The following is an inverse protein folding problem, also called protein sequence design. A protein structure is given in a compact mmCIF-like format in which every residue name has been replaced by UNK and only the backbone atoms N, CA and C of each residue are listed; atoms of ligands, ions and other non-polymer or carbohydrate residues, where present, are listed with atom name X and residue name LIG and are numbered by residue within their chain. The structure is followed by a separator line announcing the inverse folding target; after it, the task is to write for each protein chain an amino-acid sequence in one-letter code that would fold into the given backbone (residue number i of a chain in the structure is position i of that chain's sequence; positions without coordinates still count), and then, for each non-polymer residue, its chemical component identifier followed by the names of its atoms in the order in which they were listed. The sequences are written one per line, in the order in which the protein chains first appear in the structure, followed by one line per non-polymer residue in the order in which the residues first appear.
data_IF_335071049520
#
_entry.id   IF_335071049520
#
_cell.length_a   1.000
_cell.length_b   1.000
_cell.length_c   1.000
_cell.angle_alpha   90.00
_cell.angle_beta   90.00
_cell.angle_gamma   90.00
#
_symmetry.space_group_name_H-M   'P 1'
#
loop_
_entity.id
_entity.type
_entity.pdbx_description
1 polymer ?
#
# COMPACT_ATOMS: atom_id res chain seq x y z
N UNK A 1 -38.09 16.17 -5.56
CA UNK A 1 -37.10 16.71 -4.72
C UNK A 1 -36.30 15.30 -3.86
N UNK A 2 -35.60 15.06 -4.51
CA UNK A 2 -35.04 14.25 -3.96
C UNK A 2 -33.73 14.62 -2.90
N UNK A 3 -33.74 14.31 -1.71
CA UNK A 3 -33.50 14.68 -0.28
C UNK A 3 -31.63 14.08 -0.23
N UNK A 4 -30.68 15.30 -0.73
CA UNK A 4 -29.68 15.20 -0.65
C UNK A 4 -29.61 14.25 0.91
N UNK A 5 -28.78 12.50 0.31
CA UNK A 5 -28.30 12.50 1.85
C UNK A 5 -27.04 13.03 2.20
N UNK A 6 -26.78 13.53 3.66
CA UNK A 6 -25.50 13.92 3.79
C UNK A 6 -24.42 12.74 3.98
N UNK A 7 -23.08 13.55 2.97
CA UNK A 7 -22.11 12.66 2.99
C UNK A 7 -21.67 12.02 4.14
N UNK A 8 -21.73 10.66 4.18
CA UNK A 8 -21.01 9.34 5.24
C UNK A 8 -19.61 9.83 5.99
N UNK A 9 -19.75 10.39 7.06
CA UNK A 9 -18.29 10.22 7.69
C UNK A 9 -17.38 9.22 8.05
N UNK A 10 -16.27 8.95 8.13
CA UNK A 10 -15.80 8.20 8.93
C UNK A 10 -16.23 7.68 10.15
N UNK A 11 -16.75 6.23 10.50
CA UNK A 11 -17.30 6.29 11.88
C UNK A 11 -16.01 6.53 13.09
N UNK A 12 -16.81 6.52 14.44
CA UNK A 12 -15.57 6.74 15.33
C UNK A 12 -14.74 5.69 15.30
N UNK A 13 -14.63 3.98 15.64
CA UNK A 13 -13.73 3.42 15.52
C UNK A 13 -12.75 3.08 14.40
N UNK A 14 -12.85 3.90 13.26
CA UNK A 14 -11.94 3.83 12.20
C UNK A 14 -11.05 5.48 12.32
N UNK A 15 -11.38 6.07 13.21
CA UNK A 15 -10.78 7.34 13.20
C UNK A 15 -9.74 6.88 14.71
N UNK A 16 -10.28 6.01 15.67
CA UNK A 16 -9.94 5.47 16.57
C UNK A 16 -8.49 5.12 15.90
N UNK A 17 -8.84 3.69 15.45
CA UNK A 17 -7.70 2.48 14.83
C UNK A 17 -6.84 3.61 13.91
N UNK A 18 -7.46 4.39 13.08
CA UNK A 18 -6.04 5.54 12.08
C UNK A 18 -5.67 6.46 12.96
N UNK A 19 -5.96 6.67 13.97
CA UNK A 19 -5.15 7.83 14.90
C UNK A 19 -4.17 6.96 15.49
N UNK A 20 -4.63 5.65 15.89
CA UNK A 20 -3.71 4.70 17.24
C UNK A 20 -2.57 4.35 16.36
N UNK A 21 -3.05 4.33 14.57
CA UNK A 21 -2.02 3.63 13.68
C UNK A 21 -0.83 4.52 13.81
N UNK A 22 -1.21 5.93 13.60
CA UNK A 22 -0.52 7.08 12.95
C UNK A 22 0.49 7.29 14.20
N UNK A 23 -0.09 7.30 15.73
CA UNK A 23 0.63 7.44 16.48
C UNK A 23 1.69 6.38 16.65
N UNK A 24 0.97 5.20 16.89
CA UNK A 24 2.09 4.21 16.78
C UNK A 24 3.39 3.66 15.56
N UNK A 25 2.83 4.31 14.62
CA UNK A 25 3.82 4.72 13.19
C UNK A 25 5.10 5.25 13.59
N UNK A 26 4.73 6.56 14.12
CA UNK A 26 5.19 8.05 14.53
C UNK A 26 6.46 7.05 15.29
N UNK A 27 5.89 6.73 16.26
CA UNK A 27 6.47 5.83 17.20
C UNK A 27 7.49 5.19 17.22
N UNK A 28 7.24 3.81 16.67
CA UNK A 28 7.99 2.70 15.85
C UNK A 28 8.99 3.06 14.72
N UNK A 29 8.36 4.04 13.84
CA UNK A 29 9.81 4.43 13.04
C UNK A 29 10.65 5.85 13.78
N UNK A 30 10.39 6.28 14.78
CA UNK A 30 11.18 7.04 15.67
C UNK A 30 12.50 6.16 16.42
N UNK A 31 11.75 5.43 17.02
CA UNK A 31 12.77 4.24 17.68
C UNK A 31 13.37 3.78 16.56
N UNK A 32 13.15 3.48 15.56
CA UNK A 32 13.68 2.64 14.79
C UNK A 32 15.22 3.12 14.13
N UNK A 33 14.83 4.52 13.72
CA UNK A 33 15.39 5.71 13.18
C UNK A 33 16.53 6.48 14.36
N UNK A 34 16.35 6.76 15.05
CA UNK A 34 16.82 7.50 16.15
C UNK A 34 17.44 6.89 17.54
N UNK A 35 17.05 5.78 17.69
CA UNK A 35 17.68 4.81 19.07
C UNK A 35 19.13 3.88 18.39
N UNK A 36 19.98 4.18 18.63
CA UNK A 36 21.44 3.21 18.10
C UNK A 36 21.40 2.17 18.01
N UNK A 37 21.34 0.78 17.46
CA UNK A 37 21.41 -0.38 17.24
C UNK A 37 20.48 -0.70 17.51
N UNK A 38 19.36 -0.47 17.50
CA UNK A 38 17.57 -1.07 18.23
C UNK A 38 17.67 -2.20 17.12
N UNK A 39 17.46 -2.15 15.97
CA UNK A 39 17.48 -3.08 14.54
C UNK A 39 18.66 -4.29 14.87
N UNK A 40 18.77 -4.87 14.89
CA UNK A 40 19.45 -6.45 15.41
C UNK A 40 19.38 -7.54 14.44
N UNK A 41 18.53 -7.12 13.17
CA UNK A 41 18.61 -7.72 11.95
C UNK A 41 19.72 -7.90 11.15
N UNK A 42 19.74 -8.73 10.36
CA UNK A 42 21.23 -9.23 9.31
C UNK A 42 21.88 -7.39 8.63
N UNK A 43 22.70 -7.53 8.56
CA UNK A 43 23.44 -5.91 8.31
C UNK A 43 23.27 -5.75 6.67
N UNK A 44 22.86 -6.51 6.12
CA UNK A 44 22.28 -6.42 4.50
C UNK A 44 21.05 -5.74 4.64
N UNK A 45 20.03 -6.28 5.77
CA UNK A 45 18.92 -5.79 5.82
C UNK A 45 18.82 -4.20 6.07
N UNK A 46 19.50 -3.93 7.50
CA UNK A 46 19.45 -2.56 8.40
C UNK A 46 19.08 -1.31 7.25
N UNK A 47 20.07 -1.16 6.09
CA UNK A 47 19.65 0.15 5.36
C UNK A 47 18.62 0.16 4.48
N UNK A 48 17.80 -1.11 4.28
CA UNK A 48 16.33 -1.03 3.85
C UNK A 48 15.51 -0.42 5.35
N UNK A 49 15.65 -1.55 5.85
CA UNK A 49 15.03 -0.73 7.45
C UNK A 49 14.67 0.56 7.65
N UNK A 50 16.05 1.57 7.55
CA UNK A 50 16.05 2.66 7.81
C UNK A 50 15.42 3.29 7.00
N UNK A 51 15.80 2.94 5.15
CA UNK A 51 15.42 3.76 4.26
C UNK A 51 13.46 3.43 4.37
N UNK A 52 13.00 2.48 4.56
CA UNK A 52 11.55 2.34 4.92
C UNK A 52 11.43 3.17 6.49
N UNK A 53 12.21 3.04 7.05
CA UNK A 53 11.41 3.99 8.45
C UNK A 53 11.20 5.56 7.78
N UNK A 54 12.13 6.13 7.59
CA UNK A 54 12.82 7.39 6.60
C UNK A 54 11.21 7.43 6.01
N UNK A 55 11.14 7.05 4.78
CA UNK A 55 10.08 7.25 4.09
C UNK A 55 8.70 7.27 4.99
N UNK A 56 8.25 5.92 5.97
CA UNK A 56 7.14 6.08 6.99
C UNK A 56 6.75 7.44 7.21
N UNK A 57 7.77 7.62 8.14
CA UNK A 57 7.73 9.21 8.80
C UNK A 57 7.75 10.21 8.33
N UNK A 58 8.39 10.40 6.87
CA UNK A 58 8.37 11.14 6.36
C UNK A 58 7.20 11.57 5.01
N UNK A 59 6.92 10.84 4.64
CA UNK A 59 6.08 10.74 3.98
C UNK A 59 4.49 9.95 3.79
N UNK A 60 4.74 8.68 4.41
CA UNK A 60 3.17 8.15 4.99
C UNK A 60 2.27 8.30 5.76
N UNK A 61 3.26 8.73 7.50
CA UNK A 61 2.30 9.68 8.07
C UNK A 61 2.14 10.68 8.14
N UNK A 62 2.28 11.86 7.39
CA UNK A 62 1.96 13.35 7.01
C UNK A 62 0.73 12.93 5.93
N UNK A 63 0.75 12.11 4.99
CA UNK A 63 -0.01 11.34 3.74
C UNK A 63 -1.66 10.93 4.88
N UNK A 64 -1.43 10.06 6.02
CA UNK A 64 -2.32 9.35 6.29
C UNK A 64 -2.85 10.58 7.36
N UNK A 65 -2.31 11.09 7.91
CA UNK A 65 -2.91 12.26 8.92
C UNK A 65 -3.67 13.07 7.97
N UNK A 66 -3.22 14.09 6.81
CA UNK A 66 -4.14 14.82 6.25
C UNK A 66 -4.79 14.06 5.42
N UNK A 67 -5.41 12.63 4.54
CA UNK A 67 -6.21 11.44 4.39
C UNK A 67 -7.05 11.33 5.03
N UNK A 68 -6.76 11.00 6.09
CA UNK A 68 -7.78 10.98 7.37
C UNK A 68 -8.66 12.34 7.55
N UNK A 69 -8.08 13.12 7.74
CA UNK A 69 -8.69 14.34 8.12
C UNK A 69 -9.48 14.83 6.74
N UNK A 70 -9.80 14.72 5.51
CA UNK A 70 -10.52 14.72 4.63
C UNK A 70 -11.44 13.73 4.43
N UNK A 71 -11.10 12.22 4.63
CA UNK A 71 -12.03 11.44 4.53
C UNK A 71 -12.82 11.57 5.68
N UNK A 72 -12.60 12.13 7.18
CA UNK A 72 -13.54 12.35 7.95
C UNK A 72 -14.82 13.38 7.48
N UNK A 73 -13.95 14.29 6.59
CA UNK A 73 -14.96 15.54 5.94
C UNK A 73 -15.71 15.51 4.78
N UNK A 74 -15.67 13.63 4.78
CA UNK A 74 -16.81 12.82 3.71
C UNK A 74 -16.17 13.46 2.10
N UNK A 75 -14.90 13.46 2.17
CA UNK A 75 -14.26 13.37 0.74
C UNK A 75 -13.61 11.86 0.06
N UNK A 76 -14.35 12.02 -1.00
CA UNK A 76 -14.21 10.76 -1.46
C UNK A 76 -12.47 10.70 -1.99
N UNK A 77 -11.60 11.52 -2.29
CA UNK A 77 -10.54 11.47 -2.66
C UNK A 77 -9.32 11.22 -1.45
N UNK A 78 -9.89 11.82 -0.27
CA UNK A 78 -9.61 11.41 0.59
C UNK A 78 -9.51 9.84 1.20
N UNK A 79 -10.68 9.49 1.51
CA UNK A 79 -11.11 8.34 1.53
C UNK A 79 -10.07 7.00 0.63
N UNK A 80 -10.11 7.52 -0.50
CA UNK A 80 -9.18 6.34 -1.69
C UNK A 80 -7.32 6.72 -0.79
N UNK A 81 -7.36 7.71 -0.87
CA UNK A 81 -5.54 7.61 -0.08
C UNK A 81 -5.34 7.34 1.20
N UNK A 82 -6.72 7.40 2.09
CA UNK A 82 -6.61 7.05 3.16
C UNK A 82 -6.25 5.28 3.39
N UNK A 83 -7.49 5.13 2.73
CA UNK A 83 -7.09 3.20 2.26
C UNK A 83 -5.77 3.16 1.39
N UNK A 84 -5.23 3.57 0.51
CA UNK A 84 -4.38 3.44 -0.26
C UNK A 84 -2.57 3.22 0.78
N UNK A 85 -2.90 4.20 1.78
CA UNK A 85 -1.60 4.76 2.25
C UNK A 85 -1.87 3.29 3.69
N UNK A 86 -3.13 3.44 4.53
CA UNK A 86 -3.41 1.67 5.07
C UNK A 86 -2.90 1.16 4.90
N UNK A 87 -3.30 0.55 3.15
CA UNK A 87 -2.31 -0.32 2.77
C UNK A 87 -1.20 -0.59 2.49
N UNK A 88 -0.39 0.59 2.30
CA UNK A 88 1.28 0.67 2.22
C UNK A 88 1.57 0.56 3.86
N UNK A 89 1.15 0.27 4.79
CA UNK A 89 1.14 0.44 5.93
C UNK A 89 1.01 -0.91 6.38
N UNK A 90 0.05 -1.47 6.27
CA UNK A 90 -0.30 -3.10 6.36
C UNK A 90 0.79 -3.63 5.76
N UNK A 91 1.28 -3.69 4.54
CA UNK A 91 2.27 -4.64 3.98
C UNK A 91 3.67 -4.91 4.53
N UNK A 92 4.09 -2.73 4.80
CA UNK A 92 4.70 -2.86 5.69
C UNK A 92 4.97 -3.62 7.14
N UNK A 93 4.00 -3.27 8.14
CA UNK A 93 3.83 -3.89 9.47
C UNK A 93 3.72 -5.37 9.07
N UNK A 94 3.21 -5.75 8.27
CA UNK A 94 3.38 -7.01 8.15
C UNK A 94 4.85 -7.95 7.31
N UNK A 95 5.00 -6.90 6.94
CA UNK A 95 6.60 -7.83 6.89
C UNK A 95 7.35 -7.22 8.22
N UNK A 96 7.65 -6.29 8.66
CA UNK A 96 8.10 -5.91 10.07
C UNK A 96 7.71 -7.32 11.27
N UNK A 97 6.44 -7.83 11.07
CA UNK A 97 5.53 -8.47 12.32
C UNK A 97 6.24 -10.25 12.15
N UNK A 98 6.90 -10.13 10.66
CA UNK A 98 6.92 -11.47 10.10
C UNK A 98 8.70 -11.62 9.65
N UNK A 99 9.19 -10.54 9.51
CA UNK A 99 10.40 -10.40 8.90
C UNK A 99 11.47 -10.14 9.79
N UNK A 100 11.48 -9.17 10.84
CA UNK A 100 12.16 -8.33 11.35
C UNK A 100 12.98 -9.06 12.54
N UNK A 101 14.03 -9.37 13.09
CA UNK A 101 14.52 -9.87 14.19
C UNK A 101 13.75 -9.55 15.46
N UNK A 102 13.91 -10.35 16.37
CA UNK A 102 12.68 -9.99 17.58
C UNK A 102 13.44 -8.90 18.28
N UNK A 103 12.53 -7.87 18.65
CA UNK A 103 12.92 -6.41 19.27
C UNK A 103 11.77 -6.53 20.50
N UNK A 104 11.82 -4.71 20.92
CA UNK A 104 11.06 -4.10 21.72
C UNK A 104 10.38 -4.01 21.13
N UNK A 105 9.97 -3.39 19.97
CA UNK A 105 9.31 -2.81 19.19
C UNK A 105 8.21 -4.00 18.88
N UNK A 106 8.22 -5.16 18.93
CA UNK A 106 7.72 -6.43 18.29
C UNK A 106 5.97 -6.26 18.09
N UNK A 107 5.65 -6.20 19.60
CA UNK A 107 3.78 -5.93 19.92
C UNK A 107 3.52 -4.91 19.43
N UNK A 108 4.59 -4.02 19.11
CA UNK A 108 3.89 -2.43 18.24
C UNK A 108 3.62 -2.73 16.70
N UNK A 109 4.38 -4.15 16.14
CA UNK A 109 4.65 -3.97 14.57
C UNK A 109 3.00 -4.70 14.59
N UNK A 110 2.93 -5.93 15.06
CA UNK A 110 1.58 -6.80 15.50
C UNK A 110 0.46 -6.03 15.29
N UNK A 111 0.53 -5.01 16.53
CA UNK A 111 -0.77 -4.17 16.61
C UNK A 111 -1.10 -3.39 15.31
N UNK A 112 0.02 -2.62 14.65
CA UNK A 112 0.12 -1.93 13.41
C UNK A 112 -0.59 -2.61 12.69
N UNK A 113 0.35 -4.18 12.18
CA UNK A 113 -0.65 -5.59 11.25
C UNK A 113 -1.77 -5.36 11.37
N UNK A 114 -2.62 -5.42 12.77
CA UNK A 114 -3.82 -5.67 12.76
C UNK A 114 -4.45 -4.60 12.26
N UNK A 115 -4.28 -3.22 13.34
CA UNK A 115 -5.43 -1.85 12.79
C UNK A 115 -5.17 -2.08 11.99
N UNK A 116 -4.06 -2.01 10.71
CA UNK A 116 -4.00 -1.42 9.15
C UNK A 116 -5.20 -2.58 8.45
N UNK A 117 -4.64 -3.96 8.93
CA UNK A 117 -5.94 -5.12 8.44
C UNK A 117 -7.13 -4.33 8.31
N UNK A 118 -7.19 -4.75 9.67
CA UNK A 118 -8.75 -4.48 10.00
C UNK A 118 -9.10 -3.28 9.49
N UNK A 119 -8.63 -1.72 9.66
CA UNK A 119 -9.20 -1.20 8.58
C UNK A 119 -9.14 -1.16 7.27
N UNK A 120 -8.24 -1.42 6.80
CA UNK A 120 -8.25 -1.64 5.35
C UNK A 120 -9.84 -2.55 4.78
N UNK A 121 -9.52 -3.43 5.55
CA UNK A 121 -11.22 -4.56 5.04
C UNK A 121 -12.35 -3.59 5.27
N UNK A 122 -12.40 -2.98 6.74
CA UNK A 122 -13.74 -2.23 7.28
C UNK A 122 -13.72 -1.13 6.64
N UNK A 123 -12.99 -0.36 5.88
CA UNK A 123 -13.04 0.56 4.99
C UNK A 123 -13.47 0.34 3.21
N UNK A 124 -12.77 -0.88 2.77
CA UNK A 124 -13.20 -1.18 1.45
C UNK A 124 -14.58 -2.01 1.88
N UNK A 125 -15.14 -2.58 2.67
CA UNK A 125 -16.31 -3.31 2.18
C UNK A 125 -17.38 -2.00 2.33
N UNK A 126 -16.96 -0.85 2.91
CA UNK A 126 -18.20 0.52 3.29
C UNK A 126 -17.53 1.38 2.04
N UNK A 127 -16.97 1.12 1.44
CA UNK A 127 -17.16 2.11 0.00
C UNK A 127 -18.22 1.72 -0.63
N UNK A 128 -18.94 2.59 -1.61
CA UNK A 128 -19.63 2.48 -2.57
C UNK A 128 -18.69 2.28 -3.85
N UNK A 129 -18.46 0.79 -4.37
CA UNK A 129 -17.95 1.54 -5.63
C UNK A 129 -18.51 2.21 -7.12
N UNK A 130 -19.58 2.49 -6.94
CA UNK A 130 -20.29 3.17 -7.97
C UNK A 130 -20.16 4.49 -7.60
N UNK A 131 -19.94 5.13 -6.54
CA UNK A 131 -19.29 6.48 -6.20
C UNK A 131 -17.87 6.66 -7.20
N UNK A 132 -17.30 5.97 -7.21
CA UNK A 132 -16.24 6.05 -7.84
C UNK A 132 -15.92 5.74 -9.56
N UNK A 133 -16.86 5.20 -9.74
CA UNK A 133 -17.79 4.78 -10.92
C UNK A 133 -17.84 5.92 -11.90
N UNK A 134 -18.98 6.69 -11.67
CA UNK A 134 -19.29 7.64 -11.35
C UNK A 134 -18.73 8.75 -12.02
N UNK A 135 -18.00 8.74 -10.41
CA UNK A 135 -16.75 9.91 -10.78
C UNK A 135 -15.66 9.82 -11.83
N UNK A 136 -15.72 9.24 -12.39
CA UNK A 136 -14.51 8.88 -13.60
C UNK A 136 -15.29 9.57 -14.87
N UNK A 137 -16.22 9.26 -14.99
CA UNK A 137 -17.61 9.94 -16.21
C UNK A 137 -16.63 9.69 -17.74
N UNK A 138 -16.16 8.80 -18.02
CA UNK A 138 -15.94 8.58 -19.48
C UNK A 138 -14.18 8.91 -19.51
N UNK A 139 -13.45 9.08 -18.37
CA UNK A 139 -11.93 9.10 -18.17
C UNK A 139 -11.11 7.98 -19.12
N UNK A 140 -9.82 8.04 -19.91
CA UNK A 140 -9.32 7.24 -19.95
C UNK A 140 -9.15 6.25 -19.27
N UNK A 141 -9.28 5.25 -19.10
CA UNK A 141 -8.41 4.16 -17.85
C UNK A 141 -7.52 3.44 -18.59
N UNK A 142 -6.89 2.80 -20.35
CA UNK A 142 -5.81 2.08 -20.77
C UNK A 142 -4.65 2.56 -19.87
N UNK A 143 -4.52 3.53 -19.30
CA UNK A 143 -3.34 4.04 -18.71
C UNK A 143 -2.84 3.52 -17.16
N UNK A 144 -3.92 3.08 -16.42
CA UNK A 144 -4.01 2.95 -15.11
C UNK A 144 -4.00 1.18 -15.64
N UNK A 145 -4.56 0.51 -16.51
CA UNK A 145 -5.03 -0.71 -16.59
C UNK A 145 -3.18 -1.41 -17.36
N UNK A 146 -2.40 -0.54 -18.11
CA UNK A 146 -1.06 -1.11 -18.31
C UNK A 146 0.31 -1.21 -17.65
N UNK A 147 -0.20 0.46 -16.77
CA UNK A 147 0.67 0.74 -15.51
C UNK A 147 0.36 -0.75 -14.81
N UNK A 148 -0.71 -1.14 -14.06
CA UNK A 148 -0.73 -2.15 -13.07
C UNK A 148 -0.58 -3.64 -13.18
N UNK A 149 -0.58 -3.98 -14.80
CA UNK A 149 -0.10 -5.23 -15.44
C UNK A 149 1.29 -4.84 -15.17
N UNK A 150 2.12 -3.71 -16.20
CA UNK A 150 3.15 -3.22 -16.49
C UNK A 150 3.74 -4.25 -14.47
N UNK A 151 3.48 -3.33 -13.79
CA UNK A 151 3.86 -3.42 -12.17
C UNK A 151 3.85 -5.09 -11.80
N UNK A 152 2.82 -5.69 -12.08
CA UNK A 152 2.43 -6.81 -11.38
C UNK A 152 3.60 -7.89 -12.20
N UNK A 153 3.53 -7.76 -13.65
CA UNK A 153 4.62 -8.36 -14.52
C UNK A 153 5.63 -8.43 -14.12
N UNK A 154 6.33 -7.16 -14.15
CA UNK A 154 7.72 -6.76 -13.23
C UNK A 154 8.53 -7.60 -12.56
N UNK A 155 7.57 -7.64 -11.40
CA UNK A 155 7.41 -7.93 -9.46
C UNK A 155 7.37 -9.36 -10.07
N UNK A 156 6.38 -9.79 -10.41
CA UNK A 156 6.20 -11.44 -10.54
C UNK A 156 7.27 -11.95 -11.44
N UNK A 157 8.03 -11.59 -11.97
CA UNK A 157 9.40 -11.94 -12.86
C UNK A 157 10.80 -11.69 -12.43
N UNK A 158 10.98 -10.66 -11.75
CA UNK A 158 11.86 -10.56 -10.66
C UNK A 158 11.80 -11.30 -9.41
N UNK A 159 10.78 -12.01 -9.04
CA UNK A 159 10.87 -12.48 -8.12
C UNK A 159 10.76 -13.99 -8.02
N UNK A 160 10.11 -14.32 -9.28
CA UNK A 160 10.18 -15.72 -9.80
C UNK A 160 11.29 -16.05 -10.49
N UNK A 161 12.19 -14.61 -10.93
CA UNK A 161 13.67 -15.55 -11.24
C UNK A 161 14.46 -16.00 -10.18
N UNK A 162 14.07 -14.97 -9.13
CA UNK A 162 15.08 -15.18 -7.85
C UNK A 162 14.70 -16.39 -6.86
N UNK A 163 13.43 -16.28 -6.78
CA UNK A 163 12.95 -18.13 -5.98
C UNK A 163 12.85 -19.28 -6.75
N UNK A 164 12.25 -18.69 -7.67
CA UNK A 164 11.99 -20.26 -8.48
C UNK A 164 13.22 -20.93 -9.30
N UNK A 165 14.23 -20.87 -9.06
CA UNK A 165 15.54 -21.75 -9.18
C UNK A 165 16.05 -22.09 -7.55
N UNK A 166 16.29 -21.35 -6.83
CA UNK A 166 16.45 -21.83 -5.46
C UNK A 166 15.14 -22.88 -4.93
N UNK A 167 13.99 -22.82 -5.31
CA UNK A 167 13.25 -23.92 -5.17
C UNK A 167 13.02 -25.07 -5.48
N UNK A 168 13.75 -24.93 -6.93
CA UNK A 168 13.78 -26.38 -7.92
C UNK A 168 15.13 -27.00 -7.42
N UNK A 169 16.47 -25.89 -7.05
CA UNK A 169 17.53 -26.46 -6.35
C UNK A 169 17.57 -26.79 -5.01
N UNK A 170 16.30 -26.75 -3.91
CA UNK A 170 16.58 -27.10 -2.66
C UNK A 170 17.54 -26.01 -1.71
N UNK A 171 17.88 -24.61 -2.71
CA UNK A 171 18.46 -23.69 -2.18
C UNK A 171 18.04 -22.70 -1.14
N UNK A 172 18.71 -21.48 -0.59
CA UNK A 172 18.24 -20.92 0.32
C UNK A 172 18.36 -19.58 -1.29
N UNK A 173 17.11 -18.44 -1.77
CA UNK A 173 17.29 -17.75 -2.71
C UNK A 173 18.23 -16.40 -2.10
N UNK A 174 19.27 -15.47 -2.89
CA UNK A 174 19.93 -15.03 -2.87
C UNK A 174 19.48 -13.67 -1.62
N UNK A 175 18.35 -12.93 -1.82
CA UNK A 175 17.68 -12.42 -1.07
C UNK A 175 18.10 -12.80 0.30
N UNK A 176 17.82 -14.03 0.71
CA UNK A 176 17.63 -14.34 1.98
C UNK A 176 19.38 -15.27 2.86
N UNK A 177 19.96 -15.21 1.32
CA UNK A 177 21.31 -16.45 1.59
C UNK A 177 22.03 -15.59 3.19
N UNK A 178 22.40 -14.58 3.77
CA UNK A 178 23.06 -13.82 4.53
C UNK A 178 22.45 -13.32 5.71
N UNK A 179 21.24 -14.02 5.72
CA UNK A 179 20.08 -13.88 6.89
C UNK A 179 19.89 -15.01 7.88
N UNK A 180 19.05 -14.86 9.16
CA UNK A 180 18.27 -16.15 9.96
C UNK A 180 17.30 -16.71 9.46
N UNK A 181 16.66 -15.99 8.20
CA UNK A 181 15.13 -15.68 7.76
C UNK A 181 14.96 -17.21 7.33
N UNK A 182 13.66 -18.10 7.60
CA UNK A 182 13.85 -19.53 7.06
C UNK A 182 12.74 -19.14 5.92
N UNK A 183 12.53 -18.49 5.07
CA UNK A 183 11.67 -18.21 4.12
C UNK A 183 11.71 -16.57 3.61
N UNK A 184 11.83 -16.46 2.57
CA UNK A 184 11.69 -14.97 1.63
C UNK A 184 10.29 -14.06 1.86
N UNK A 185 9.99 -13.43 2.84
CA UNK A 185 8.55 -13.04 3.47
C UNK A 185 8.13 -12.05 2.13
N UNK A 186 9.23 -10.91 1.62
CA UNK A 186 8.86 -9.78 0.95
C UNK A 186 8.31 -10.19 -0.42
N UNK A 187 9.06 -11.83 -1.01
CA UNK A 187 8.67 -12.54 -2.36
C UNK A 187 7.33 -12.96 -2.23
N UNK A 188 7.14 -13.62 -0.64
CA UNK A 188 5.93 -14.81 -0.41
C UNK A 188 4.91 -13.86 -0.56
N UNK A 189 4.61 -12.06 0.07
CA UNK A 189 3.52 -11.29 -0.32
C UNK A 189 3.45 -10.59 -1.04
N UNK A 190 4.50 -10.54 -2.12
CA UNK A 190 4.72 -10.17 -3.02
C UNK A 190 3.61 -10.98 -3.84
N UNK A 191 4.28 -12.24 -4.62
CA UNK A 191 3.56 -13.31 -5.08
C UNK A 191 1.83 -13.57 -4.86
N UNK A 192 1.94 -13.92 -3.34
CA UNK A 192 1.18 -14.16 -2.94
C UNK A 192 -0.52 -13.29 -3.43
N UNK A 193 -0.17 -11.83 -2.81
CA UNK A 193 -1.13 -11.04 -2.58
C UNK A 193 -1.04 -9.97 -3.48
N UNK A 194 0.44 -8.97 -4.07
CA UNK A 194 0.59 -7.81 -4.47
C UNK A 194 0.19 -7.99 -5.68
N UNK A 195 0.90 -8.84 -6.73
CA UNK A 195 1.15 -9.42 -7.62
C UNK A 195 -0.54 -9.58 -8.61
N UNK A 196 -1.34 -10.58 -7.51
CA UNK A 196 -2.91 -10.98 -7.99
C UNK A 196 -3.31 -10.00 -8.04
N UNK A 197 -3.44 -8.77 -6.48
CA UNK A 197 -4.30 -7.82 -6.70
C UNK A 197 -4.30 -6.93 -7.66
N UNK A 198 -2.86 -6.16 -8.01
CA UNK A 198 -2.89 -5.41 -9.24
C UNK A 198 -3.46 -6.02 -10.29
N UNK A 199 -2.67 -7.29 -10.83
CA UNK A 199 -3.59 -8.36 -11.84
C UNK A 199 -4.88 -8.28 -11.81
N UNK A 200 -5.28 -8.40 -10.94
CA UNK A 200 -7.18 -8.25 -10.80
C UNK A 200 -8.35 -7.10 -10.69
N UNK A 201 -7.20 -6.20 -10.04
CA UNK A 201 -7.90 -5.16 -10.02
C UNK A 201 -7.11 -4.03 -11.81
N UNK A 202 -6.35 -4.44 -12.68
CA UNK A 202 -6.25 -4.29 -13.99
C UNK A 202 -7.53 -4.78 -14.69
N UNK A 203 -7.98 -6.26 -14.50
CA UNK A 203 -8.63 -6.91 -15.21
C UNK A 203 -9.99 -6.28 -14.99
N UNK A 204 -10.42 -6.02 -13.87
CA UNK A 204 -11.62 -5.53 -13.41
C UNK A 204 -11.99 -3.90 -14.07
N UNK A 205 -11.17 -3.45 -13.70
CA UNK A 205 -11.04 -1.78 -14.53
C UNK A 205 -11.08 -1.90 -16.03
N UNK A 206 -10.25 -3.10 -16.66
CA UNK A 206 -10.14 -2.96 -18.12
C UNK A 206 -11.88 -3.34 -18.77
N UNK A 207 -12.78 -3.89 -17.69
CA UNK A 207 -13.77 -4.66 -17.73
C UNK A 207 -14.94 -3.38 -17.64
N UNK A 208 -14.50 -2.03 -16.87
CA UNK A 208 -15.23 -0.89 -16.44
C UNK A 208 -16.19 -1.49 -15.57
N UNK A 209 -15.98 -2.42 -14.45
CA UNK A 209 -16.18 -2.58 -13.33
C UNK A 209 -16.07 -1.21 -12.11
N UNK A 210 -17.13 -1.43 -11.99
CA UNK A 210 -17.03 -0.41 -10.49
C UNK A 210 -15.75 -0.89 -9.41
N UNK A 211 -15.55 -2.01 -8.57
CA UNK A 211 -15.05 -2.23 -8.34
C UNK A 211 -13.12 -2.11 -8.75
N UNK A 212 -13.19 -2.52 -10.05
CA UNK A 212 -12.00 -2.06 -10.36
C UNK A 212 -11.46 -0.45 -10.41
N UNK A 213 -12.16 0.29 -10.78
CA UNK A 213 -12.13 1.80 -10.29
C UNK A 213 -11.63 1.95 -8.41
N UNK A 214 -12.53 1.12 -7.55
CA UNK A 214 -11.95 1.38 -6.20
C UNK A 214 -10.33 0.67 -6.49
N UNK A 215 -10.19 -0.42 -6.17
CA UNK A 215 -8.77 -1.31 -6.13
C UNK A 215 -7.49 -0.40 -7.31
N UNK A 216 -8.15 0.30 -8.42
CA UNK A 216 -6.96 0.91 -9.23
C UNK A 216 -6.54 2.30 -8.20
N UNK A 217 -7.40 3.13 -7.50
CA UNK A 217 -7.27 4.15 -6.83
C UNK A 217 -6.35 3.60 -5.29
N UNK A 218 -7.39 2.99 -4.69
CA UNK A 218 -5.88 1.94 -3.65
C UNK A 218 -4.64 1.67 -3.92
N UNK A 219 -4.60 0.56 -4.68
CA UNK A 219 -3.63 0.25 -5.54
C UNK A 219 -2.34 0.98 -6.11
N UNK A 220 -3.04 1.83 -6.75
CA UNK A 220 -1.86 3.48 -7.26
C UNK A 220 -0.97 3.91 -6.08
N UNK A 221 -1.80 4.41 -5.09
CA UNK A 221 -1.54 4.75 -3.84
C UNK A 221 -0.70 3.57 -3.28
N UNK A 222 -1.05 2.89 -2.85
CA UNK A 222 0.24 1.75 -1.97
C UNK A 222 0.93 1.59 -2.94
N UNK A 223 0.96 1.40 -3.79
CA UNK A 223 2.07 0.97 -4.81
C UNK A 223 2.96 1.95 -5.60
N UNK A 224 2.28 3.54 -5.17
CA UNK A 224 3.25 4.59 -5.27
C UNK A 224 3.94 4.66 -4.25
N UNK A 225 3.68 4.85 -2.88
CA UNK A 225 4.18 4.81 -1.52
C UNK A 225 5.60 3.84 -1.12
N UNK A 226 4.90 2.41 -1.63
CA UNK A 226 6.09 1.62 -1.67
C UNK A 226 7.10 1.68 -2.77
N UNK A 227 6.80 2.19 -4.07
CA UNK A 227 8.15 2.34 -4.32
C UNK A 227 9.30 3.85 -4.42
N UNK A 228 8.50 4.99 -3.43
CA UNK A 228 9.44 5.43 -2.81
C UNK A 228 9.72 5.30 -1.91
N UNK A 229 9.43 4.26 -1.13
CA UNK A 229 9.82 3.65 0.29
C UNK A 229 11.60 2.73 -0.19
N UNK A 230 11.35 2.05 -1.80
CA UNK A 230 12.42 1.05 -2.01
C UNK A 230 13.18 1.94 -2.70
N UNK A 231 13.11 3.44 -3.23
CA UNK A 231 14.12 4.41 -3.49
C UNK A 231 14.53 5.07 -2.44
N UNK A 232 13.83 5.18 -1.09
CA UNK A 232 14.78 5.53 -0.10
C UNK A 232 15.48 4.39 0.62
N UNK A 233 15.38 3.18 0.58
CA UNK A 233 15.93 2.21 0.73
C UNK A 233 17.16 2.18 -0.15
N UNK A 234 17.39 2.23 -1.58
CA UNK A 234 18.19 2.42 -2.29
C UNK A 234 18.77 3.47 -1.41
N UNK A 235 18.59 4.35 -1.57
CA UNK A 235 19.63 5.37 -1.17
C UNK A 235 20.65 5.13 0.21
N UNK A 236 19.91 4.60 1.13
CA UNK A 236 20.04 4.17 1.95
C UNK A 236 21.49 2.92 2.14
N UNK A 237 21.21 1.78 1.19
CA UNK A 237 21.95 0.83 0.75
C UNK A 237 23.21 1.61 -0.25
N UNK A 238 22.81 2.57 -0.94
CA UNK A 238 23.99 2.72 -1.36
C UNK A 238 24.73 3.94 -0.65
N UNK A 239 24.50 4.34 0.34
CA UNK A 239 25.12 4.92 1.50
C UNK A 239 25.90 4.43 2.37
N UNK A 240 25.76 2.77 2.68
CA UNK A 240 26.19 1.70 3.19
C UNK A 240 27.37 1.22 2.54
N UNK A 241 27.90 1.43 1.06
CA UNK A 241 28.53 0.65 0.28
C UNK A 241 28.13 -0.20 -0.03
N UNK A 242 26.86 -0.60 -0.30
CA UNK A 242 26.04 -2.06 -0.92
C UNK A 242 25.69 -1.72 -2.44
N UNK A 243 25.88 -2.20 -2.98
CA UNK A 243 25.68 -2.46 -4.80
C UNK A 243 24.05 -2.83 -5.22
N UNK A 244 23.42 -1.74 -6.13
CA UNK A 244 22.24 -2.28 -6.24
C UNK A 244 22.51 -1.70 -7.69
N UNK A 245 21.88 -3.13 -8.41
CA UNK A 245 21.94 -3.20 -9.86
C UNK A 245 21.26 -1.99 -10.65
N UNK A 246 22.24 -1.26 -11.60
CA UNK A 246 21.62 0.14 -12.22
C UNK A 246 20.35 -0.14 -13.02
N UNK A 247 19.99 -1.13 -13.44
CA UNK A 247 18.22 -1.31 -13.98
C UNK A 247 17.17 -1.29 -13.27
N UNK A 248 17.48 -1.89 -11.42
CA UNK A 248 16.75 -2.01 -10.76
C UNK A 248 16.30 -0.71 -10.31
N UNK A 249 17.90 0.07 -9.81
CA UNK A 249 17.19 1.39 -9.75
C UNK A 249 16.53 2.55 -10.67
N UNK A 250 16.46 2.07 -12.09
CA UNK A 250 16.40 3.09 -12.67
C UNK A 250 14.74 2.35 -13.20
N UNK A 251 14.51 1.00 -12.86
CA UNK A 251 13.44 0.82 -12.83
C UNK A 251 12.01 1.50 -12.00
N UNK A 252 12.56 1.21 -10.65
CA UNK A 252 12.22 1.62 -9.55
C UNK A 252 11.83 3.30 -9.54
N UNK A 253 12.89 4.08 -10.08
CA UNK A 253 12.62 5.54 -10.13
C UNK A 253 11.45 6.02 -11.16
N UNK A 254 11.47 4.99 -12.38
CA UNK A 254 10.27 5.47 -13.36
C UNK A 254 8.93 4.85 -13.11
N UNK A 255 8.88 3.79 -12.13
CA UNK A 255 7.75 3.12 -11.87
C UNK A 255 7.50 4.15 -10.72
N UNK A 256 7.93 4.69 -9.73
CA UNK A 256 7.73 5.64 -8.70
C UNK A 256 6.95 7.23 -9.41
N UNK A 257 8.14 7.47 -10.02
CA UNK A 257 7.36 9.07 -11.38
C UNK A 257 6.18 8.47 -11.72
N UNK A 258 5.92 7.36 -12.65
CA UNK A 258 5.01 7.40 -13.47
C UNK A 258 3.54 6.54 -12.39
N UNK A 259 3.91 5.99 -11.37
CA UNK A 259 3.15 6.31 -10.16
C UNK A 259 2.23 7.15 -9.51
N UNK A 260 3.39 8.23 -9.38
CA UNK A 260 3.08 9.54 -8.73
C UNK A 260 2.19 10.29 -9.90
N UNK A 261 2.56 10.18 -10.88
CA UNK A 261 1.92 10.81 -11.73
C UNK A 261 0.11 10.30 -12.11
N UNK A 262 0.46 9.31 -11.93
CA UNK A 262 -0.81 8.45 -12.20
C UNK A 262 -1.76 8.93 -11.11
N UNK A 263 -1.45 8.49 -9.63
CA UNK A 263 -1.56 8.96 -8.48
C UNK A 263 -2.65 10.58 -8.67
N UNK A 264 -2.02 11.18 -9.07
CA UNK A 264 -2.34 12.44 -9.33
C UNK A 264 -3.19 12.77 -10.60
N UNK A 265 -3.08 12.46 -11.33
CA UNK A 265 -4.30 12.66 -12.75
C UNK A 265 -5.76 11.39 -12.27
N UNK A 266 -5.55 10.49 -11.21
CA UNK A 266 -6.43 9.81 -10.52
C UNK A 266 -7.51 10.41 -9.77
N UNK A 267 -6.61 11.20 -8.81
CA UNK A 267 -7.03 12.05 -7.32
C UNK A 267 -7.85 13.06 -8.22
N UNK A 268 -7.32 13.87 -9.33
CA UNK A 268 -8.11 15.08 -10.09
C UNK A 268 -8.98 14.83 -10.77
N UNK A 269 -9.15 13.87 -11.06
CA UNK A 269 -10.63 12.87 -12.07
C UNK A 269 -11.47 13.03 -11.39
N UNK A 270 -11.51 12.79 -9.96
CA UNK A 270 -12.30 12.68 -8.50
C UNK A 270 -12.85 14.08 -8.75
N UNK A 271 -14.39 14.35 -8.88
CA UNK A 271 -14.82 15.59 -8.07
C UNK A 271 -14.46 15.82 -7.15
N UNK A 272 -14.24 17.52 -7.02
CA UNK A 272 -13.79 18.03 -5.36
C UNK A 272 -15.70 17.83 -4.78
N UNK A 273 -16.74 17.95 -5.29
CA UNK A 273 -18.10 17.61 -4.61
C UNK A 273 -18.34 16.33 -4.39
N UNK A 274 -17.51 15.21 -4.79
CA UNK A 274 -18.11 13.66 -4.79
C UNK A 274 -17.33 13.55 -3.43
N UNK A 275 -18.43 13.07 -2.87
CA UNK A 275 -18.69 12.57 -1.43
C UNK A 275 -19.15 10.85 -1.32
N UNK A 276 -18.88 10.39 -0.11
CA UNK A 276 -19.36 9.14 0.14
C UNK A 276 -21.16 8.50 0.44
N UNK A 277 -21.60 8.24 -0.26
CA UNK A 277 -22.88 9.03 -0.35
C UNK A 277 -24.37 7.87 -0.49
N UNK A 278 -23.60 6.68 -0.36
CA UNK A 278 -24.82 5.40 -1.35
C UNK A 278 -24.48 4.27 -0.56
N UNK A 279 -25.60 3.43 0.63
CA UNK A 279 -25.45 2.27 0.76
C UNK A 279 -25.16 1.58 -0.13
N UNK A 280 -24.58 0.07 0.29
CA UNK A 280 -24.63 -1.23 -0.61
C UNK A 280 -26.31 -1.41 -0.81
N UNK A 281 -26.70 -1.57 -2.07
CA UNK A 281 -28.04 -2.00 -2.32
C UNK A 281 -27.82 -3.15 -1.60
N UNK A 282 -28.62 -3.08 -0.87
CA UNK A 282 -29.95 -4.13 -0.70
C UNK A 282 -30.50 -5.28 -1.28
N UNK A 283 -30.21 -5.94 -1.97
CA UNK A 283 -31.40 -6.38 -2.43
C UNK A 283 -32.81 -6.49 -2.05
N UNK A 284 -33.65 -5.84 -2.73
CA UNK A 284 -35.13 -5.70 -2.19
C UNK A 284 -35.74 -6.78 -2.52
N UNK A 285 -35.29 -8.51 -1.75
CA UNK A 285 -36.24 -9.45 -2.27
C UNK A 285 -37.57 -8.51 -2.05
N UNK A 286 -38.44 -8.28 -2.93
CA UNK A 286 -39.68 -7.92 -3.56
C UNK A 286 -40.15 -9.30 -3.35
N UNK A 287 -41.14 -9.44 -1.92
CA UNK A 287 -42.02 -10.77 -1.88
C UNK A 287 -43.22 -9.91 -2.91
N UNK A 288 -43.84 -11.02 -3.76
CA UNK A 288 -45.12 -11.04 -4.41
C UNK A 288 -45.31 -12.59 -4.16
#
# INVERSE_FOLDING_TARGET
MTASQPPRRLTRPYLAASTLTLLLAVMGTSVGLFVPEFYRDAEVLLPQLYGQDLLTLGIAVPTLAGALYYAHQGSLRGYVVWLGVTGYLLYTYASYALLTAFNELYLVYVALFGLTLFTLIGGIARIDPTDLEEAFDDHPVRGYVAFQLLVAGLVALMWLAEVGPASLTGTRPPSIAETTLPVPVIQSLDLGVVVPSFALSAAFLWKRRAWGYVFTGVLLVKGTTLGLAVLAMIVFMLQNGQSVPLPQIVSFALLSLAGLTLVARFIRAIPSSASITHPPTGGSTQTD
#
